data_IF_653758632615
#
_entry.id   IF_653758632615
#
_cell.length_a   1.000
_cell.length_b   1.000
_cell.length_c   1.000
_cell.angle_alpha   90.00
_cell.angle_beta   90.00
_cell.angle_gamma   90.00
#
_symmetry.space_group_name_H-M   'P 1'
#
loop_
_entity.id
_entity.type
_entity.pdbx_description
1 polymer ?
#
# COMPACT_ATOMS: atom_id res chain seq x y z
N UNK A 1 -46.01 -7.90 21.56
CA UNK A 1 -44.17 -7.35 21.46
C UNK A 1 -43.04 -8.29 21.19
N UNK A 2 -43.62 -9.86 21.24
CA UNK A 2 -42.16 -10.60 20.83
C UNK A 2 -41.57 -10.39 19.16
N UNK A 3 -42.64 -10.39 18.11
CA UNK A 3 -42.43 -10.44 16.58
C UNK A 3 -41.87 -9.04 16.38
N UNK A 4 -41.76 -8.33 16.93
CA UNK A 4 -41.24 -6.49 16.93
C UNK A 4 -39.70 -6.83 17.11
N UNK A 5 -39.40 -7.55 18.55
CA UNK A 5 -38.14 -7.68 18.70
C UNK A 5 -36.77 -8.75 17.62
N UNK A 6 -37.65 -9.52 16.91
CA UNK A 6 -36.74 -10.08 15.58
C UNK A 6 -36.36 -9.58 14.36
N UNK A 7 -37.66 -8.77 14.01
CA UNK A 7 -36.68 -7.34 13.25
C UNK A 7 -35.83 -6.63 13.46
N UNK A 8 -35.80 -6.36 14.53
CA UNK A 8 -34.41 -5.47 14.77
C UNK A 8 -33.14 -6.34 14.85
N UNK A 9 -33.73 -7.74 15.31
CA UNK A 9 -31.90 -8.65 15.18
C UNK A 9 -31.63 -9.24 13.90
N UNK A 10 -32.56 -8.88 12.78
CA UNK A 10 -32.76 -9.45 11.65
C UNK A 10 -31.70 -8.04 11.00
N UNK A 11 -32.03 -6.79 11.48
CA UNK A 11 -31.73 -5.58 10.64
C UNK A 11 -29.83 -5.45 11.09
N UNK A 12 -29.97 -6.46 12.42
CA UNK A 12 -28.29 -5.67 12.90
C UNK A 12 -27.48 -6.87 12.09
N UNK A 13 -27.90 -8.03 11.77
CA UNK A 13 -27.07 -8.63 11.29
C UNK A 13 -26.57 -8.45 9.57
N UNK A 14 -27.57 -7.41 9.37
CA UNK A 14 -27.07 -6.85 7.67
C UNK A 14 -26.53 -5.78 7.86
N UNK A 15 -26.17 -5.47 9.43
CA UNK A 15 -24.91 -3.89 9.15
C UNK A 15 -23.46 -4.52 8.85
N UNK A 16 -22.91 -6.03 8.85
CA UNK A 16 -21.97 -6.40 8.51
C UNK A 16 -21.33 -6.84 7.56
N UNK A 17 -21.33 -6.11 6.42
CA UNK A 17 -21.04 -6.07 5.02
C UNK A 17 -20.42 -5.07 4.45
N UNK A 18 -19.25 -4.44 4.71
CA UNK A 18 -18.11 -2.90 3.95
C UNK A 18 -17.18 -4.04 3.76
N UNK A 19 -16.51 -4.18 2.68
CA UNK A 19 -15.61 -4.17 2.37
C UNK A 19 -15.24 -3.13 1.36
N UNK A 20 -16.62 -2.37 1.42
CA UNK A 20 -16.60 -0.85 0.79
C UNK A 20 -15.68 0.14 0.93
N UNK A 21 -14.97 0.11 1.63
CA UNK A 21 -13.84 0.71 1.55
C UNK A 21 -12.53 0.74 1.82
N UNK A 22 -11.96 -0.35 1.34
CA UNK A 22 -10.55 -0.74 1.38
C UNK A 22 -9.75 -0.44 0.03
N UNK A 23 -8.29 0.50 0.30
CA UNK A 23 -7.50 0.55 -0.93
C UNK A 23 -6.52 -0.60 -0.68
N UNK A 24 -6.38 -1.05 -1.55
CA UNK A 24 -5.07 -2.11 -2.19
C UNK A 24 -3.71 -1.48 -2.42
N UNK A 25 -2.68 -1.60 -1.07
CA UNK A 25 -1.21 -1.03 -1.26
C UNK A 25 -0.64 -1.86 -1.47
N UNK A 26 0.52 -1.69 -2.20
CA UNK A 26 1.40 -2.31 -3.18
C UNK A 26 2.65 -1.62 -2.56
N UNK A 27 3.83 -2.07 -2.36
CA UNK A 27 5.06 -1.40 -1.71
C UNK A 27 5.91 -2.07 -2.98
N UNK A 28 6.53 -1.84 -3.63
CA UNK A 28 7.78 -1.64 -4.78
C UNK A 28 9.08 -1.31 -4.15
N UNK A 29 9.79 -2.28 -4.14
CA UNK A 29 11.56 -1.98 -3.47
C UNK A 29 12.29 -2.26 -4.97
N UNK A 30 12.79 -1.42 -5.35
CA UNK A 30 14.18 -1.69 -6.64
C UNK A 30 15.34 -1.24 -6.40
N UNK A 31 16.29 -1.80 -6.65
CA UNK A 31 17.72 -1.69 -6.46
C UNK A 31 18.50 -1.72 -7.96
N UNK A 32 18.36 -0.43 -8.02
CA UNK A 32 19.36 -0.49 -9.52
C UNK A 32 20.92 0.06 -9.31
N UNK A 33 21.68 -1.05 -9.69
CA UNK A 33 23.13 -1.06 -9.84
C UNK A 33 23.78 -0.60 -10.81
N UNK A 34 24.35 0.44 -11.49
CA UNK A 34 25.25 0.85 -12.61
C UNK A 34 26.73 0.87 -11.83
N UNK A 35 27.13 -0.33 -12.43
CA UNK A 35 28.84 -0.04 -12.01
C UNK A 35 30.06 0.10 -13.29
N UNK A 36 29.24 1.04 -14.22
CA UNK A 36 29.94 1.60 -16.02
C UNK A 36 29.99 0.34 -16.17
N UNK A 37 29.82 -0.58 -16.21
CA UNK A 37 30.32 -1.67 -17.11
C UNK A 37 28.89 -2.21 -17.85
N UNK A 38 28.01 -2.48 -16.70
CA UNK A 38 26.69 -3.23 -16.96
C UNK A 38 25.53 -2.13 -16.06
N UNK A 39 24.26 -2.06 -16.14
CA UNK A 39 23.31 -1.90 -15.48
C UNK A 39 22.47 -3.24 -15.40
N UNK A 40 21.80 -3.48 -13.68
CA UNK A 40 21.88 -4.54 -13.36
C UNK A 40 19.98 -3.87 -12.13
N UNK A 41 19.23 -4.64 -12.54
CA UNK A 41 17.80 -4.23 -11.60
C UNK A 41 17.65 -5.01 -10.51
N UNK A 42 16.89 -5.50 -9.82
CA UNK A 42 16.32 -5.82 -8.69
C UNK A 42 15.36 -5.44 -8.33
N UNK A 43 13.84 -6.11 -8.47
CA UNK A 43 12.45 -5.74 -7.83
C UNK A 43 12.34 -6.75 -7.20
N UNK A 44 11.38 -6.16 -5.87
CA UNK A 44 10.36 -7.13 -4.82
C UNK A 44 9.42 -6.33 -4.49
N UNK A 45 7.72 -6.95 -4.39
CA UNK A 45 6.78 -5.82 -4.37
C UNK A 45 6.17 -7.04 -3.04
N UNK A 46 5.47 -5.94 -2.43
CA UNK A 46 4.37 -6.62 -1.61
C UNK A 46 2.90 -6.04 -1.48
N UNK A 47 2.00 -6.30 -1.49
CA UNK A 47 0.72 -5.48 -1.54
C UNK A 47 -0.24 -5.78 0.55
N UNK A 48 -0.47 -4.67 0.36
CA UNK A 48 -1.79 -4.96 1.72
C UNK A 48 -2.68 -4.10 1.74
N UNK A 49 -3.97 -4.58 2.25
CA UNK A 49 -5.00 -3.80 2.27
C UNK A 49 -5.03 -2.88 3.25
N UNK A 50 -5.74 -1.70 3.30
CA UNK A 50 -5.81 -0.73 4.21
C UNK A 50 -7.40 -0.02 4.36
N UNK A 51 -8.32 -0.79 5.29
CA UNK A 51 -9.90 0.02 5.14
C UNK A 51 -10.20 0.87 6.31
N UNK A 52 -11.15 1.68 6.09
CA UNK A 52 -11.94 2.84 6.79
C UNK A 52 -10.52 3.63 7.06
N UNK A 53 -9.81 4.45 5.88
CA UNK A 53 -9.20 5.36 5.59
C UNK A 53 -9.76 6.42 4.85
N UNK A 54 -9.13 7.20 5.37
CA UNK A 54 -9.48 8.40 4.14
C UNK A 54 -8.69 8.50 3.40
N UNK A 55 -8.94 9.92 2.20
CA UNK A 55 -8.40 9.52 0.65
C UNK A 55 -6.71 10.81 1.34
N UNK A 56 -6.52 11.11 2.12
CA UNK A 56 -5.46 12.04 2.65
C UNK A 56 -4.76 11.34 3.76
N UNK A 57 -5.03 9.87 4.49
CA UNK A 57 -4.98 9.26 5.41
C UNK A 57 -4.02 8.32 3.92
N UNK A 58 -4.42 7.59 3.16
CA UNK A 58 -3.72 7.19 2.12
C UNK A 58 -2.81 7.50 1.61
N UNK A 59 -2.93 8.86 1.00
CA UNK A 59 -2.24 10.02 0.46
C UNK A 59 -0.80 10.13 1.06
N UNK A 60 -1.08 10.20 2.60
CA UNK A 60 -0.19 10.48 3.59
C UNK A 60 0.83 9.22 3.95
N UNK A 61 0.04 7.92 4.03
CA UNK A 61 0.51 6.55 4.33
C UNK A 61 1.82 6.34 2.92
N UNK A 62 0.89 6.80 1.25
CA UNK A 62 1.70 6.47 0.45
C UNK A 62 3.10 7.47 0.42
N UNK A 63 3.20 8.72 0.85
CA UNK A 63 4.35 9.31 1.06
C UNK A 63 5.21 8.99 2.09
N UNK A 64 4.93 8.69 3.01
CA UNK A 64 6.09 7.94 4.34
C UNK A 64 6.12 6.64 3.94
N UNK A 65 5.57 5.98 3.15
CA UNK A 65 5.95 5.03 2.82
C UNK A 65 7.04 4.70 1.11
N UNK A 66 7.01 5.81 0.69
CA UNK A 66 7.92 6.22 -0.59
C UNK A 66 9.04 7.07 -0.27
N UNK A 67 10.43 5.85 -0.67
CA UNK A 67 11.83 6.25 -0.45
C UNK A 67 12.26 6.45 -1.40
N UNK A 68 13.46 7.09 -1.64
CA UNK A 68 14.87 7.34 -2.68
C UNK A 68 15.69 7.43 -2.10
N UNK A 69 16.93 6.55 -2.22
CA UNK A 69 18.22 6.80 -1.65
C UNK A 69 19.38 6.34 -2.97
N UNK A 70 20.07 7.56 -3.19
CA UNK A 70 21.01 7.43 -4.25
C UNK A 70 22.76 6.76 -3.24
N UNK A 71 23.59 6.35 -3.79
CA UNK A 71 24.42 6.13 -3.33
C UNK A 71 25.52 5.97 -4.46
N UNK A 72 27.21 6.78 -4.45
CA UNK A 72 27.76 7.65 -5.57
C UNK A 72 28.79 7.14 -5.25
N UNK A 73 29.88 5.95 -5.60
CA UNK A 73 30.85 5.64 -5.52
C UNK A 73 31.97 6.03 -6.45
N UNK A 74 32.83 6.47 -6.89
CA UNK A 74 33.33 6.94 -8.10
C UNK A 74 32.16 6.58 -9.42
N UNK A 75 32.91 5.72 -10.07
CA UNK A 75 31.86 5.43 -11.37
C UNK A 75 30.53 4.53 -11.13
N UNK A 76 30.34 3.88 -9.97
CA UNK A 76 29.56 2.89 -9.22
C UNK A 76 28.15 4.14 -8.83
N UNK A 77 27.24 3.99 -9.17
CA UNK A 77 25.69 4.63 -8.66
C UNK A 77 24.87 3.43 -8.31
N UNK A 78 24.04 3.28 -7.47
CA UNK A 78 22.88 2.34 -6.64
C UNK A 78 22.03 3.34 -6.04
N UNK A 79 21.03 3.01 -7.07
CA UNK A 79 19.49 3.70 -6.50
C UNK A 79 19.10 2.57 -5.73
N UNK A 80 18.50 2.99 -4.66
CA UNK A 80 17.23 1.90 -4.13
C UNK A 80 16.32 2.81 -4.04
N UNK A 81 14.78 2.52 -4.71
CA UNK A 81 13.87 2.87 -4.19
C UNK A 81 12.85 2.19 -3.79
N UNK A 82 11.96 2.82 -3.18
CA UNK A 82 10.76 2.16 -2.59
C UNK A 82 9.70 3.17 -2.56
N UNK A 83 8.68 2.41 -2.89
CA UNK A 83 7.34 3.40 -3.84
C UNK A 83 6.76 2.61 -3.57
N UNK A 84 4.84 3.24 -2.38
CA UNK A 84 3.94 2.46 -1.85
C UNK A 84 3.14 3.54 -3.04
N UNK A 85 2.60 2.71 -3.49
CA UNK A 85 0.60 3.36 -4.29
C UNK A 85 -0.52 2.27 -3.76
N UNK A 86 -1.45 2.83 -3.54
CA UNK A 86 -1.98 2.55 -3.16
C UNK A 86 -3.57 2.93 -4.23
N UNK A 87 -4.26 1.71 -4.38
CA UNK A 87 -5.62 1.56 -5.18
C UNK A 87 -6.95 1.16 -4.64
N UNK A 88 -8.03 1.62 -4.78
CA UNK A 88 -9.65 2.07 -4.55
C UNK A 88 -10.08 0.44 -5.47
#
# INVERSE_FOLDING_TARGET
>A
MKKMLWVLFALLLFSCNNDSDCYECTTTFEIIVNDSEKIESYSVSATRKMCNSTEDEIRLYELENSDTTIYINGKMRIDTLKVTKCIF
#
